data_IF_318863271281
#
_entry.id   IF_318863271281
#
_cell.length_a   1.000
_cell.length_b   1.000
_cell.length_c   1.000
_cell.angle_alpha   90.00
_cell.angle_beta   90.00
_cell.angle_gamma   90.00
#
_symmetry.space_group_name_H-M   'P 1'
#
loop_
_entity.id
_entity.type
_entity.pdbx_description
1 polymer ?
#
# COMPACT_ATOMS: atom_id res chain seq x y z
N UNK A 1 -4.66 -0.84 10.28
CA UNK A 1 -4.11 -0.54 9.02
C UNK A 1 -3.42 -1.59 8.44
N UNK A 2 -3.52 -1.70 6.78
CA UNK A 2 -3.55 -2.59 6.12
C UNK A 2 -2.41 -2.11 5.14
N UNK A 3 -1.45 -2.07 4.92
CA UNK A 3 -0.63 -1.52 3.66
C UNK A 3 -0.35 -2.91 2.35
N UNK A 4 -1.07 -2.65 1.28
CA UNK A 4 -0.29 -3.81 0.15
C UNK A 4 1.12 -3.21 -0.32
N UNK A 5 1.60 -3.87 -1.04
CA UNK A 5 3.00 -3.20 -0.77
C UNK A 5 3.87 -3.93 -2.13
N UNK A 6 4.31 -3.32 -3.60
CA UNK A 6 4.44 -4.23 -5.15
C UNK A 6 5.98 -3.82 -4.27
N UNK A 7 6.54 -5.18 -4.11
CA UNK A 7 8.19 -5.18 -3.46
C UNK A 7 9.14 -4.42 -5.20
N UNK A 8 8.68 -4.90 -6.23
CA UNK A 8 9.38 -4.93 -6.99
C UNK A 8 9.62 -3.08 -7.91
N UNK A 9 7.92 -2.47 -7.61
CA UNK A 9 8.10 -1.10 -8.16
C UNK A 9 7.94 -0.38 -7.22
N UNK A 10 7.93 -0.39 -5.59
CA UNK A 10 8.16 0.08 -4.90
C UNK A 10 6.78 1.09 -4.60
N UNK A 11 5.57 0.50 -4.77
CA UNK A 11 4.57 0.98 -4.95
C UNK A 11 3.48 0.14 -3.67
N UNK A 12 3.05 1.84 -3.11
CA UNK A 12 2.21 1.18 -1.82
C UNK A 12 0.77 1.05 -2.48
N UNK A 13 -0.02 0.06 -2.75
CA UNK A 13 -1.26 -0.13 -3.73
C UNK A 13 -2.37 -0.11 -2.57
N UNK A 14 -2.66 -0.37 -1.36
CA UNK A 14 -3.61 -0.10 -0.57
C UNK A 14 -3.68 0.47 0.64
N UNK A 15 -4.08 1.26 1.04
CA UNK A 15 -3.43 1.77 2.51
C UNK A 15 -4.83 2.00 3.54
N UNK A 16 -5.50 0.76 3.70
CA UNK A 16 -7.10 1.04 4.55
C UNK A 16 -7.12 1.23 5.44
N UNK A 17 -7.70 1.93 6.33
CA UNK A 17 -7.64 2.10 7.81
C UNK A 17 -9.15 1.50 8.17
N UNK A 18 -9.02 0.58 9.61
CA UNK A 18 -9.76 0.25 10.00
C UNK A 18 -9.58 0.18 11.56
N UNK A 19 -10.88 0.60 12.50
CA UNK A 19 -10.43 0.03 13.82
C UNK A 19 -10.11 -1.36 14.33
N UNK A 20 -10.66 -2.12 13.23
CA UNK A 20 -10.63 -3.85 13.19
C UNK A 20 -9.27 -4.32 12.83
N UNK A 21 -8.93 -5.53 12.84
CA UNK A 21 -8.14 -6.24 12.63
C UNK A 21 -8.91 -7.47 11.84
N UNK A 22 -9.45 -7.82 10.81
CA UNK A 22 -10.56 -8.62 10.86
C UNK A 22 -10.52 -9.02 9.50
N UNK A 23 -11.35 -10.13 9.05
CA UNK A 23 -11.07 -10.43 7.44
C UNK A 23 -11.81 -9.73 6.77
N UNK A 24 -12.87 -8.44 7.38
CA UNK A 24 -13.84 -7.83 6.50
C UNK A 24 -12.71 -6.64 5.90
N UNK A 25 -11.67 -6.77 6.77
CA UNK A 25 -10.72 -5.16 6.69
C UNK A 25 -9.64 -5.89 5.90
N UNK A 26 -9.49 -6.88 5.91
CA UNK A 26 -8.61 -7.52 4.94
C UNK A 26 -9.14 -7.23 3.55
N UNK A 27 -10.28 -7.94 3.33
CA UNK A 27 -10.79 -8.00 1.98
C UNK A 27 -10.95 -6.60 1.45
N UNK A 28 -11.21 -5.59 2.13
CA UNK A 28 -11.07 -4.15 1.58
C UNK A 28 -9.41 -3.89 1.46
N UNK A 29 -8.64 -4.12 2.13
CA UNK A 29 -7.73 -3.56 1.68
C UNK A 29 -6.95 -4.40 0.37
N UNK A 30 -7.84 -5.47 0.39
CA UNK A 30 -6.96 -6.55 -1.09
C UNK A 30 -8.18 -5.86 -2.05
N UNK A 31 -9.28 -5.41 -1.76
CA UNK A 31 -9.89 -4.92 -2.87
C UNK A 31 -9.67 -3.53 -3.83
N UNK A 32 -8.99 -2.75 -2.75
CA UNK A 32 -8.29 -1.78 -3.48
C UNK A 32 -6.74 -2.08 -4.35
N UNK A 33 -6.23 -3.08 -3.83
CA UNK A 33 -5.34 -3.58 -5.03
C UNK A 33 -6.14 -3.90 -6.45
N UNK A 34 -7.17 -4.96 -5.99
CA UNK A 34 -7.58 -5.27 -7.38
C UNK A 34 -8.14 -4.23 -8.29
N UNK A 35 -9.02 -3.13 -7.47
CA UNK A 35 -9.32 -2.26 -8.21
C UNK A 35 -7.77 -1.21 -9.22
N UNK A 36 -6.88 -1.50 -8.91
CA UNK A 36 -5.64 -1.10 -9.29
C UNK A 36 -4.60 -1.72 -10.69
N UNK A 37 -5.22 -3.10 -10.86
CA UNK A 37 -4.85 -3.86 -11.66
C UNK A 37 -6.00 -4.12 -12.90
N UNK A 38 -5.89 -3.77 -13.89
CA UNK A 38 -6.64 -4.05 -15.43
C UNK A 38 -6.65 -5.66 -15.39
N UNK A 39 -5.97 -6.29 -15.17
CA UNK A 39 -5.94 -7.68 -14.81
C UNK A 39 -4.75 -8.34 -14.17
N UNK A 40 -5.76 -9.41 -13.52
CA UNK A 40 -5.25 -9.80 -12.19
C UNK A 40 -3.98 -10.85 -13.05
N UNK A 41 -2.87 -11.11 -12.45
CA UNK A 41 -1.86 -11.62 -12.80
C UNK A 41 -2.55 -13.83 -12.68
N UNK A 42 -2.27 -14.89 -13.11
CA UNK A 42 -2.42 -16.01 -13.07
C UNK A 42 -1.92 -16.45 -11.73
N UNK A 43 -0.90 -15.65 -11.68
CA UNK A 43 0.63 -16.50 -10.51
C UNK A 43 0.73 -15.24 -9.59
N UNK A 44 -0.48 -14.39 -9.50
CA UNK A 44 -0.83 -13.14 -8.18
C UNK A 44 -0.47 -14.28 -6.93
N UNK A 45 0.35 -13.61 -6.31
CA UNK A 45 1.18 -14.03 -4.71
C UNK A 45 1.08 -12.95 -3.87
N UNK A 46 0.36 -12.83 -2.99
CA UNK A 46 0.24 -12.38 -1.77
C UNK A 46 1.53 -12.66 -0.37
N UNK A 47 2.31 -11.77 -0.07
CA UNK A 47 2.77 -12.06 1.13
C UNK A 47 2.79 -11.41 2.33
N UNK A 48 1.91 -12.20 3.02
CA UNK A 48 1.71 -11.38 4.24
C UNK A 48 2.00 -12.14 5.94
N UNK A 49 1.51 -11.73 7.07
CA UNK A 49 2.10 -12.30 8.20
C UNK A 49 1.13 -13.47 8.40
N UNK A 50 1.34 -13.82 9.83
CA UNK A 50 0.61 -15.40 10.32
C UNK A 50 -0.62 -15.02 10.92
N UNK A 51 -1.38 -14.18 10.19
CA UNK A 51 -2.39 -13.75 10.53
C UNK A 51 -3.90 -14.53 9.79
N UNK A 52 -4.67 -15.70 10.06
CA UNK A 52 -5.25 -16.14 9.41
C UNK A 52 -6.61 -15.44 8.57
N UNK A 53 -6.53 -13.96 8.89
CA UNK A 53 -7.13 -12.90 8.35
C UNK A 53 -7.44 -13.13 6.96
N UNK A 54 -5.98 -12.97 6.03
CA UNK A 54 -5.54 -13.24 4.56
C UNK A 54 -6.36 -14.90 4.45
N UNK A 55 -5.69 -15.65 4.55
CA UNK A 55 -6.10 -17.20 4.17
C UNK A 55 -8.12 -16.95 3.88
N UNK A 56 -8.63 -16.20 5.04
CA UNK A 56 -10.19 -16.12 4.93
C UNK A 56 -10.63 -15.15 3.71
N UNK A 57 -9.92 -14.05 3.70
CA UNK A 57 -9.54 -13.38 2.50
C UNK A 57 -9.80 -14.16 0.98
N UNK A 58 -8.73 -14.95 0.84
CA UNK A 58 -8.47 -15.59 -0.25
C UNK A 58 -9.51 -16.68 -0.29
N UNK A 59 -9.91 -17.45 0.48
CA UNK A 59 -11.23 -18.07 0.08
C UNK A 59 -12.42 -17.30 -0.29
N UNK A 60 -13.01 -15.78 0.48
CA UNK A 60 -13.64 -15.50 -0.20
C UNK A 60 -13.44 -14.56 -1.79
N UNK A 61 -11.96 -14.60 -1.92
CA UNK A 61 -11.79 -14.25 -3.38
C UNK A 61 -12.21 -15.29 -4.38
N UNK A 62 -11.73 -16.02 -3.90
CA UNK A 62 -11.65 -17.66 -4.44
C UNK A 62 -13.08 -17.75 -5.39
N UNK A 63 -14.04 -17.55 -4.37
CA UNK A 63 -15.52 -17.86 -4.43
C UNK A 63 -16.38 -17.21 -5.50
N UNK A 64 -16.15 -15.70 -5.24
CA UNK A 64 -15.86 -14.88 -6.62
C UNK A 64 -15.39 -14.80 -7.86
N UNK A 65 -14.08 -15.59 -8.01
CA UNK A 65 -13.98 -15.64 -9.33
C UNK A 65 -12.28 -15.53 -9.21
N UNK A 66 -11.94 -14.73 -8.52
CA UNK A 66 -10.48 -14.32 -8.19
C UNK A 66 -9.41 -14.97 -7.73
N UNK A 67 -9.11 -16.01 -8.26
CA UNK A 67 -7.56 -16.64 -7.46
C UNK A 67 -6.50 -16.03 -7.22
N UNK A 68 -5.69 -16.32 -6.24
CA UNK A 68 -4.55 -15.65 -6.20
C UNK A 68 -4.24 -16.65 -4.75
N UNK A 69 -2.62 -16.52 -4.80
CA UNK A 69 -1.80 -17.18 -3.77
C UNK A 69 -1.76 -16.73 -2.50
N UNK A 70 -1.74 -17.34 -1.48
CA UNK A 70 -1.13 -16.41 0.01
C UNK A 70 0.03 -17.00 0.65
N UNK A 71 1.43 -16.32 1.24
CA UNK A 71 2.02 -17.35 1.70
C UNK A 71 2.04 -16.72 2.95
N UNK A 72 2.31 -16.95 4.07
CA UNK A 72 2.36 -16.33 5.19
C UNK A 72 3.37 -16.37 5.82
N UNK A 73 3.87 -15.54 6.65
CA UNK A 73 5.96 -15.29 6.93
C UNK A 73 5.67 -15.17 8.46
N UNK A 74 5.87 -16.35 8.79
CA UNK A 74 5.52 -16.16 10.96
C UNK A 74 7.06 -15.69 11.33
N UNK A 75 7.41 -14.69 12.50
CA UNK A 75 8.43 -14.22 12.92
C UNK A 75 9.14 -14.08 11.80
N UNK A 76 10.38 -14.04 12.56
CA UNK A 76 11.83 -13.67 12.90
C UNK A 76 12.85 -15.19 12.56
N UNK A 77 12.58 -16.13 13.36
CA UNK A 77 13.17 -17.49 13.83
C UNK A 77 13.41 -18.13 12.68
N UNK A 78 13.79 -18.67 12.45
CA UNK A 78 14.15 -19.54 10.92
C UNK A 78 13.66 -20.94 10.93
N UNK A 79 11.92 -21.47 11.40
CA UNK A 79 11.52 -22.72 11.45
C UNK A 79 11.12 -23.54 10.12
N UNK A 80 10.90 -22.69 9.23
CA UNK A 80 10.18 -23.16 8.17
C UNK A 80 11.24 -22.58 6.75
N UNK A 81 11.30 -23.82 5.64
CA UNK A 81 11.77 -23.20 4.38
C UNK A 81 11.18 -21.88 3.27
N UNK A 82 10.06 -21.60 3.89
CA UNK A 82 9.10 -20.87 2.93
C UNK A 82 9.38 -19.31 3.53
N UNK A 83 9.25 -19.16 4.67
CA UNK A 83 9.66 -18.08 5.50
C UNK A 83 11.58 -17.37 5.45
N UNK A 84 12.12 -18.92 5.00
CA UNK A 84 13.53 -17.96 3.98
C UNK A 84 13.49 -17.52 3.01
N UNK A 85 12.57 -17.86 2.14
CA UNK A 85 12.96 -17.29 0.83
C UNK A 85 12.27 -16.09 0.76
N UNK A 86 11.10 -15.84 1.49
CA UNK A 86 10.13 -14.66 1.56
C UNK A 86 10.67 -13.39 2.38
N UNK A 87 11.70 -13.48 3.26
CA UNK A 87 11.81 -12.87 4.25
C UNK A 87 12.98 -11.21 3.54
N UNK A 88 12.99 -11.19 2.11
CA UNK A 88 13.81 -10.08 1.55
C UNK A 88 12.59 -9.68 1.43
N UNK A 89 11.49 -9.50 1.07
CA UNK A 89 9.97 -9.32 1.14
C UNK A 89 9.73 -8.72 2.65
N UNK A 90 9.85 -9.72 3.32
CA UNK A 90 9.04 -9.08 4.93
C UNK A 90 10.21 -7.67 5.28
N UNK A 91 11.16 -8.25 5.12
CA UNK A 91 12.17 -6.59 5.36
C UNK A 91 11.49 -5.71 4.79
N UNK A 92 11.34 -5.43 3.31
CA UNK A 92 10.83 -4.17 2.16
C UNK A 92 9.72 -3.62 3.62
N UNK A 93 8.70 -4.65 3.81
CA UNK A 93 7.63 -4.17 4.33
C UNK A 93 8.29 -3.50 5.41
N UNK A 94 8.32 -4.38 6.76
CA UNK A 94 9.44 -3.71 8.03
C UNK A 94 10.26 -2.56 7.93
N UNK A 95 10.53 -2.33 6.60
CA UNK A 95 11.10 -0.70 6.63
C UNK A 95 10.19 0.22 6.05
N UNK A 96 9.14 -0.35 5.62
CA UNK A 96 8.25 1.02 5.10
C UNK A 96 6.96 1.40 5.89
N UNK A 97 6.71 0.43 7.24
CA UNK A 97 6.15 0.58 8.27
C UNK A 97 6.88 1.45 9.36
N UNK A 98 8.53 1.13 9.36
CA UNK A 98 9.62 2.18 9.94
C UNK A 98 9.58 3.26 9.78
N UNK A 99 9.37 3.29 8.28
CA UNK A 99 9.37 4.79 7.65
C UNK A 99 8.28 5.69 8.15
N UNK A 100 6.75 5.22 7.76
CA UNK A 100 5.81 5.81 8.29
C UNK A 100 5.54 6.09 9.59
N UNK A 101 5.80 4.91 10.90
CA UNK A 101 6.19 5.35 11.92
C UNK A 101 7.12 6.70 12.16
N UNK A 102 8.18 6.90 11.79
CA UNK A 102 9.06 7.68 11.77
C UNK A 102 8.26 9.11 11.63
N UNK A 103 7.16 9.38 10.35
CA UNK A 103 6.38 10.40 9.94
C UNK A 103 5.53 10.54 11.01
N UNK A 104 5.12 9.33 11.28
CA UNK A 104 3.95 9.52 12.83
C UNK A 104 3.97 9.81 13.66
N UNK A 105 5.27 10.05 14.64
CA UNK A 105 6.00 10.20 15.93
C UNK A 105 5.91 11.88 15.84
N UNK A 106 5.92 12.50 15.14
CA UNK A 106 5.92 13.77 14.71
C UNK A 106 4.83 14.82 14.94
N UNK A 107 3.79 14.26 14.97
CA UNK A 107 2.46 14.32 14.78
C UNK A 107 1.25 14.28 16.29
N UNK A 108 1.75 13.63 17.23
CA UNK A 108 1.80 13.81 18.50
C UNK A 108 0.18 12.68 18.77
N UNK A 109 -0.27 12.12 17.45
CA UNK A 109 -1.33 11.68 17.27
C UNK A 109 -2.01 11.90 16.28
N UNK A 110 -3.60 11.22 15.69
CA UNK A 110 -3.80 11.52 14.75
C UNK A 110 -5.24 12.79 15.11
N UNK A 111 -5.55 13.07 16.49
CA UNK A 111 -7.07 13.37 16.83
C UNK A 111 -8.34 12.82 16.69
N UNK A 112 -8.10 12.08 15.60
CA UNK A 112 -9.67 11.90 15.14
C UNK A 112 -9.32 10.47 13.78
N UNK A 113 -10.50 9.95 13.87
CA UNK A 113 -10.28 9.31 12.76
C UNK A 113 -10.35 9.35 11.39
N UNK A 114 -10.61 10.71 10.71
CA UNK A 114 -10.84 11.21 9.79
C UNK A 114 -9.39 11.60 9.59
N UNK A 115 -8.47 12.15 10.84
CA UNK A 115 -7.55 12.65 10.74
C UNK A 115 -6.29 11.41 9.96
N UNK A 116 -6.81 9.70 10.71
CA UNK A 116 -5.61 8.98 11.31
C UNK A 116 -5.81 8.29 9.29
N UNK A 117 -7.42 8.65 8.23
CA UNK A 117 -7.46 8.54 7.01
C UNK A 117 -6.32 9.06 6.05
N UNK A 118 -6.91 10.74 6.61
CA UNK A 118 -6.12 11.77 5.77
C UNK A 118 -4.65 11.77 5.49
N UNK A 119 -4.40 11.47 6.88
CA UNK A 119 -2.79 11.56 7.22
C UNK A 119 -2.11 10.08 6.70
N UNK A 120 -2.66 8.97 6.56
CA UNK A 120 -2.19 7.85 5.58
C UNK A 120 -2.67 7.68 4.36
N UNK A 121 -3.19 8.68 3.96
CA UNK A 121 -3.52 8.60 2.28
C UNK A 121 -2.36 9.76 1.73
N UNK A 122 -2.10 11.03 2.50
CA UNK A 122 -0.86 11.73 1.98
C UNK A 122 0.50 10.70 2.38
N UNK A 123 0.44 10.24 3.06
CA UNK A 123 1.56 9.47 3.12
C UNK A 123 1.86 8.77 2.21
N UNK A 124 0.99 7.83 1.55
CA UNK A 124 1.12 7.05 0.49
C UNK A 124 0.99 7.78 -0.44
N UNK A 125 0.17 9.10 -0.97
CA UNK A 125 0.88 10.19 -1.68
C UNK A 125 1.98 10.79 -1.91
N UNK A 126 2.24 10.81 -0.48
CA UNK A 126 4.09 11.31 -0.82
C UNK A 126 4.71 9.90 -1.50
N UNK A 127 4.82 8.70 -0.73
CA UNK A 127 5.37 7.89 -0.88
C UNK A 127 5.61 7.50 -2.40
N UNK A 128 4.66 7.47 -3.35
CA UNK A 128 4.20 6.64 -4.56
C UNK A 128 4.47 7.77 -5.52
N UNK A 129 4.01 9.24 -5.39
CA UNK A 129 4.55 10.33 -6.06
C UNK A 129 5.64 11.45 -5.71
N UNK A 130 5.52 11.92 -4.77
CA UNK A 130 6.77 12.63 -5.11
C UNK A 130 7.84 12.10 -3.81
N UNK A 131 8.57 11.08 -3.22
CA UNK A 131 9.36 10.83 -2.41
C UNK A 131 10.21 9.90 -3.46
N UNK A 132 11.73 10.12 -3.76
CA UNK A 132 12.52 9.38 -4.33
C UNK A 132 12.97 8.76 -3.65
N UNK A 133 13.43 7.61 -4.40
CA UNK A 133 13.66 5.98 -3.81
C UNK A 133 15.50 5.46 -4.45
N UNK A 134 16.29 5.28 -3.24
CA UNK A 134 17.49 4.86 -4.12
C UNK A 134 17.45 3.69 -4.89
N UNK A 135 16.62 2.44 -4.11
CA UNK A 135 16.19 1.30 -5.15
C UNK A 135 15.62 1.60 -6.73
N UNK A 136 15.02 2.77 -6.82
CA UNK A 136 14.50 3.25 -8.49
C UNK A 136 15.58 4.66 -8.83
N UNK A 137 16.79 4.37 -8.57
CA UNK A 137 17.75 5.54 -9.09
C UNK A 137 17.16 6.92 -8.73
N UNK A 138 16.85 6.84 -7.55
CA UNK A 138 16.03 8.65 -7.06
C UNK A 138 15.17 8.82 -7.69
N UNK A 139 14.00 7.76 -8.64
CA UNK A 139 13.13 8.40 -8.91
C UNK A 139 11.91 7.98 -7.79
N UNK A 140 10.90 8.39 -8.42
CA UNK A 140 9.83 8.30 -7.55
C UNK A 140 8.97 7.14 -7.72
N UNK A 141 8.44 6.09 -7.42
CA UNK A 141 7.52 4.69 -7.74
C UNK A 141 6.61 5.21 -9.00
N UNK A 142 5.64 6.05 -8.92
CA UNK A 142 5.01 6.12 -10.31
C UNK A 142 4.82 7.82 -10.62
N UNK A 143 5.24 7.66 -11.79
CA UNK A 143 5.96 8.85 -12.37
C UNK A 143 4.47 9.87 -12.90
N UNK A 144 4.26 11.12 -12.38
CA UNK A 144 3.28 11.72 -13.39
C UNK A 144 3.89 13.39 -14.11
N UNK A 145 3.98 13.08 -15.47
CA UNK A 145 4.63 14.15 -15.92
C UNK A 145 4.70 15.43 -15.88
N UNK A 146 3.21 15.99 -15.12
CA UNK A 146 2.79 17.15 -15.01
C UNK A 146 3.08 17.67 -13.94
N UNK A 147 3.98 17.08 -12.92
CA UNK A 147 5.07 17.14 -11.51
C UNK A 147 6.29 17.39 -11.78
N UNK A 148 6.61 16.87 -12.71
CA UNK A 148 8.18 16.66 -13.23
C UNK A 148 8.37 17.85 -12.93
N UNK A 149 8.02 19.12 -13.52
CA UNK A 149 8.16 20.39 -14.49
C UNK A 149 8.22 20.84 -13.14
N UNK A 150 7.62 21.08 -12.16
CA UNK A 150 7.30 22.31 -11.02
C UNK A 150 8.19 22.16 -10.15
N UNK A 151 8.69 23.43 -9.52
CA UNK A 151 10.12 24.11 -8.87
C UNK A 151 9.76 23.13 -7.71
N UNK A 152 9.23 23.15 -6.80
CA UNK A 152 9.26 22.71 -5.35
C UNK A 152 8.01 21.94 -4.72
N UNK A 153 8.35 21.08 -3.50
CA UNK A 153 7.19 20.31 -2.95
C UNK A 153 6.16 21.13 -2.69
N UNK A 154 5.55 22.20 -2.61
CA UNK A 154 4.24 22.72 -2.27
C UNK A 154 3.73 22.69 -3.83
N UNK A 155 4.27 23.23 -4.71
CA UNK A 155 3.92 23.52 -6.09
C UNK A 155 3.55 22.06 -6.64
N UNK A 156 3.89 20.73 -6.53
CA UNK A 156 3.79 19.59 -7.12
C UNK A 156 2.47 18.79 -5.72
N UNK A 157 2.22 19.29 -4.59
CA UNK A 157 1.21 18.79 -3.95
C UNK A 157 -0.09 19.81 -4.08
N UNK A 158 0.03 21.10 -5.04
CA UNK A 158 -0.79 21.66 -4.88
C UNK A 158 -1.70 21.17 -6.66
N UNK A 159 -0.74 20.47 -7.55
CA UNK A 159 -0.98 20.00 -9.09
C UNK A 159 -1.52 18.74 -8.45
N UNK A 160 -1.07 17.93 -7.21
CA UNK A 160 -1.90 16.74 -7.23
C UNK A 160 -3.34 16.78 -6.73
N UNK A 161 -3.56 17.66 -6.35
CA UNK A 161 -4.88 18.28 -5.54
C UNK A 161 -5.78 18.44 -7.00
N UNK A 162 -5.12 19.04 -7.32
CA UNK A 162 -6.20 19.89 -8.49
C UNK A 162 -6.45 18.52 -9.32
N UNK A 163 -5.20 17.90 -9.73
CA UNK A 163 -5.65 16.24 -10.79
C UNK A 163 -6.68 15.62 -10.00
N UNK A 164 -6.29 14.92 -8.48
CA UNK A 164 -7.71 14.51 -8.39
C UNK A 164 -8.82 15.11 -8.44
N UNK A 165 -8.82 16.52 -7.93
CA UNK A 165 -10.08 17.17 -8.38
C UNK A 165 -10.93 16.58 -10.10
N UNK A 166 -9.69 17.33 -10.89
CA UNK A 166 -10.53 16.87 -12.09
C UNK A 166 -10.72 15.92 -12.50
N UNK A 167 -10.11 14.57 -11.30
CA UNK A 167 -10.72 12.87 -11.99
C UNK A 167 -11.79 12.68 -11.15
N UNK A 168 -11.97 13.68 -9.98
CA UNK A 168 -13.29 13.27 -9.18
C UNK A 168 -14.78 13.78 -10.16
N UNK A 169 -14.50 14.92 -10.95
CA UNK A 169 -15.32 15.82 -11.50
C UNK A 169 -15.45 14.86 -12.49
N UNK A 170 -14.62 14.20 -13.66
CA UNK A 170 -14.87 13.47 -15.06
C UNK A 170 -15.47 11.98 -14.36
N UNK A 171 -15.50 11.54 -13.11
CA UNK A 171 -16.09 10.32 -12.36
C UNK A 171 -17.14 10.65 -12.07
N UNK A 172 -18.15 11.68 -11.80
CA UNK A 172 -19.13 12.46 -11.49
C UNK A 172 -20.31 12.74 -13.24
N UNK A 173 -21.32 11.78 -13.13
CA UNK A 173 -21.86 12.11 -14.13
C UNK A 173 -22.89 13.15 -14.37
#
# INVERSE_FOLDING_TARGET
MFFFFDAVKKIILSNYVSPNRDTESAIYALREVFKKMPQIPEDLTFIVDGNPIYLLAQHYYAQHGIPFDVKQVIGLTNNDPVSKEYRPLKQIIERLNRTFKGNYRATTGFGSQQGSVSFVTLFCVYFNFLRPHAALEKKVPVLIPELDKLPNMPAKWTKLISLSQDWLMDQTP
#
